data_IF_305634812636
#
_entry.id   IF_305634812636
#
_cell.length_a   1.000
_cell.length_b   1.000
_cell.length_c   1.000
_cell.angle_alpha   90.00
_cell.angle_beta   90.00
_cell.angle_gamma   90.00
#
_symmetry.space_group_name_H-M   'P 1'
#
loop_
_entity.id
_entity.type
_entity.pdbx_description
1 polymer ?
#
# COMPACT_ATOMS: atom_id res chain seq x y z
N UNK A 1 7.85 1.78 9.72
CA UNK A 1 8.16 1.62 8.20
C UNK A 1 8.91 0.55 7.48
N UNK A 2 10.27 0.21 7.92
CA UNK A 2 10.63 -0.80 7.09
C UNK A 2 9.86 -1.85 7.50
N UNK A 3 9.09 -2.53 8.47
CA UNK A 3 8.53 -3.62 8.67
C UNK A 3 7.30 -3.85 8.09
N UNK A 4 6.86 -2.26 7.70
CA UNK A 4 5.46 -2.39 6.87
C UNK A 4 6.30 -2.94 5.58
N UNK A 5 7.19 -2.16 4.84
CA UNK A 5 8.05 -3.18 3.56
C UNK A 5 8.05 -4.34 3.74
N UNK A 6 8.83 -5.12 4.72
CA UNK A 6 9.36 -6.25 4.98
C UNK A 6 8.35 -7.01 4.79
N UNK A 7 6.94 -6.93 5.09
CA UNK A 7 5.88 -7.44 5.85
C UNK A 7 5.22 -7.89 4.08
N UNK A 8 5.05 -6.59 3.75
CA UNK A 8 4.45 -6.70 2.17
C UNK A 8 4.80 -7.11 1.50
N UNK A 9 5.72 -7.09 1.13
CA UNK A 9 7.22 -8.17 0.00
C UNK A 9 6.99 -9.25 0.26
N UNK A 10 6.96 -9.65 1.26
CA UNK A 10 7.12 -11.24 2.14
C UNK A 10 5.91 -12.00 1.71
N UNK A 11 4.42 -11.48 1.64
CA UNK A 11 3.00 -11.32 1.19
C UNK A 11 2.46 -11.21 -0.17
N UNK A 12 3.22 -10.57 -0.63
CA UNK A 12 2.64 -10.07 -2.48
C UNK A 12 4.37 -10.07 -2.71
N UNK A 13 5.03 -11.36 -3.10
CA UNK A 13 5.54 -11.58 -4.17
C UNK A 13 5.76 -11.40 -5.61
N UNK A 14 4.41 -10.71 -6.21
CA UNK A 14 3.67 -10.37 -7.55
C UNK A 14 3.71 -9.13 -7.53
N UNK A 15 4.15 -8.38 -6.12
CA UNK A 15 3.89 -6.96 -6.44
C UNK A 15 5.26 -6.14 -7.18
N UNK A 16 4.69 -5.30 -8.34
CA UNK A 16 6.04 -4.57 -8.88
C UNK A 16 6.17 -3.36 -8.81
N UNK A 17 5.27 -2.43 -7.33
CA UNK A 17 5.51 -1.60 -6.11
C UNK A 17 4.99 -1.79 -5.14
N UNK A 18 5.56 -1.45 -4.04
CA UNK A 18 4.82 -1.06 -2.96
C UNK A 18 4.88 0.17 -2.01
N UNK A 19 4.23 1.29 -1.98
CA UNK A 19 4.39 2.47 -1.94
C UNK A 19 3.82 2.81 -0.60
N UNK A 20 3.85 4.07 0.05
CA UNK A 20 3.51 4.47 1.51
C UNK A 20 3.12 6.17 0.78
N UNK A 21 1.89 6.29 1.21
CA UNK A 21 1.66 7.19 0.73
C UNK A 21 0.69 8.10 2.07
N UNK A 22 0.21 9.64 1.47
CA UNK A 22 -0.90 9.61 2.71
C UNK A 22 -0.14 10.74 3.77
N UNK A 23 -0.49 10.74 5.02
CA UNK A 23 0.46 11.70 5.85
C UNK A 23 1.54 11.12 6.42
N UNK A 24 1.71 9.88 6.47
CA UNK A 24 3.04 9.09 6.68
C UNK A 24 4.11 9.48 5.72
N UNK A 25 3.82 9.61 4.57
CA UNK A 25 4.61 9.59 3.13
C UNK A 25 5.07 11.40 3.40
N UNK A 26 4.47 12.14 3.77
CA UNK A 26 4.14 13.56 3.55
C UNK A 26 4.92 13.94 4.67
N UNK A 27 5.22 13.60 5.82
CA UNK A 27 6.03 13.76 7.06
C UNK A 27 4.95 14.91 7.87
N UNK A 28 3.17 15.02 7.54
CA UNK A 28 2.65 15.86 8.40
C UNK A 28 2.03 14.72 9.27
N UNK A 29 2.01 13.74 9.07
CA UNK A 29 1.34 12.84 10.11
C UNK A 29 1.02 12.82 11.65
N UNK A 30 0.15 12.64 11.99
CA UNK A 30 0.06 12.75 13.64
C UNK A 30 0.07 11.80 14.37
N UNK A 31 0.14 11.31 15.45
CA UNK A 31 0.14 10.42 16.58
C UNK A 31 -0.40 9.26 16.10
N UNK A 32 -1.66 9.69 15.97
CA UNK A 32 -2.77 8.39 15.72
C UNK A 32 -2.93 8.19 13.83
N UNK A 33 -2.40 8.72 13.07
CA UNK A 33 -2.43 8.97 11.95
C UNK A 33 -2.54 7.82 11.00
N UNK A 34 -3.28 7.01 10.03
CA UNK A 34 -2.99 5.72 9.76
C UNK A 34 -1.64 5.53 8.49
N UNK A 35 -1.19 4.28 8.08
CA UNK A 35 -0.11 4.51 7.53
C UNK A 35 -1.06 3.96 6.35
N UNK A 36 -1.06 4.31 5.35
CA UNK A 36 -1.70 3.96 3.60
C UNK A 36 -0.42 3.22 2.58
N UNK A 37 -0.61 2.00 2.56
CA UNK A 37 0.43 1.34 1.61
C UNK A 37 -0.61 1.07 0.40
N UNK A 38 0.07 1.44 -0.57
CA UNK A 38 -0.74 0.91 -1.85
C UNK A 38 0.53 -0.12 -2.58
N UNK A 39 -0.42 -1.22 -2.90
CA UNK A 39 0.39 -2.19 -3.63
C UNK A 39 0.36 -2.59 -4.97
N UNK A 40 0.95 -2.63 -5.77
CA UNK A 40 0.72 -2.78 -7.46
C UNK A 40 0.81 -4.45 -7.94
N UNK A 41 -0.27 -4.98 -8.07
CA UNK A 41 0.32 -6.38 -8.32
C UNK A 41 0.52 -6.37 -9.80
N UNK A 42 1.25 -7.48 -10.17
CA UNK A 42 1.52 -8.07 -11.78
C UNK A 42 0.33 -8.95 -12.35
N UNK A 43 -0.77 -8.92 -12.21
CA UNK A 43 -1.74 -9.44 -12.58
C UNK A 43 -2.64 -9.02 -13.03
N UNK A 44 -3.63 -9.51 -13.73
CA UNK A 44 -4.69 -8.98 -14.68
C UNK A 44 -6.14 -8.53 -13.85
N UNK A 45 -6.33 -8.83 -12.61
CA UNK A 45 -7.00 -8.64 -11.81
C UNK A 45 -7.14 -8.72 -10.19
N UNK A 46 -7.41 -8.17 -9.59
CA UNK A 46 -7.61 -7.97 -8.05
C UNK A 46 -8.30 -9.09 -8.15
N UNK A 47 -8.22 -10.33 -6.84
CA UNK A 47 -9.19 -11.11 -6.08
C UNK A 47 -9.35 -10.94 -4.79
N UNK A 48 -10.63 -11.64 -4.37
CA UNK A 48 -10.47 -11.73 -3.22
C UNK A 48 -9.58 -12.69 -2.23
N UNK A 49 -9.21 -13.33 -2.85
CA UNK A 49 -7.67 -13.71 -2.13
C UNK A 49 -6.85 -12.86 -2.22
N UNK A 50 -6.25 -12.16 -2.98
CA UNK A 50 -5.48 -11.18 -2.87
C UNK A 50 -5.71 -10.04 -1.62
N UNK A 51 -7.08 -9.82 -1.43
CA UNK A 51 -6.67 -9.41 -0.65
C UNK A 51 -6.42 -9.36 1.01
N UNK A 52 -7.33 -10.64 0.67
CA UNK A 52 -6.74 -12.17 2.12
C UNK A 52 -4.91 -11.71 2.23
N UNK A 53 -4.30 -11.95 1.02
CA UNK A 53 -3.29 -12.56 1.25
C UNK A 53 -2.48 -11.56 1.58
N UNK A 54 -2.87 -10.52 1.12
CA UNK A 54 -1.68 -9.35 1.50
C UNK A 54 -2.35 -8.22 2.22
N UNK A 55 -3.81 -7.69 2.51
CA UNK A 55 -4.20 -7.25 3.22
C UNK A 55 -4.39 -7.20 4.63
N UNK A 56 -4.71 -8.48 4.67
CA UNK A 56 -4.72 -8.90 6.39
C UNK A 56 -3.29 -9.18 7.42
N UNK A 57 -2.23 -10.18 6.47
CA UNK A 57 -1.21 -10.00 7.25
C UNK A 57 -0.68 -8.78 7.35
N UNK A 58 -0.89 -7.49 7.33
CA UNK A 58 -0.73 -6.07 6.97
C UNK A 58 -1.53 -5.47 8.19
N UNK A 59 -2.42 -5.66 8.13
CA UNK A 59 -3.55 -5.50 8.92
C UNK A 59 -3.41 -5.86 10.75
N UNK A 60 -2.56 -7.13 10.61
CA UNK A 60 -2.20 -7.91 11.63
C UNK A 60 -1.11 -7.33 12.37
N UNK A 61 -0.30 -7.08 11.53
CA UNK A 61 1.12 -6.18 12.20
C UNK A 61 0.79 -4.75 12.88
N UNK A 62 -0.20 -4.24 11.86
CA UNK A 62 -0.50 -3.17 12.37
C UNK A 62 -1.38 -3.08 13.81
N UNK A 63 -1.89 -4.56 14.22
CA UNK A 63 -2.24 -4.71 15.63
C UNK A 63 -0.90 -4.89 16.15
N UNK A 64 -0.18 -5.53 16.09
CA UNK A 64 1.24 -5.86 16.64
C UNK A 64 1.73 -4.56 17.14
N UNK A 65 2.38 -3.91 16.54
CA UNK A 65 2.67 -2.70 16.57
C UNK A 65 2.26 -1.44 16.98
N UNK A 66 0.67 -1.62 17.35
CA UNK A 66 -0.08 -0.71 17.53
C UNK A 66 -0.29 0.65 16.60
N UNK A 67 -0.07 -0.02 15.41
CA UNK A 67 -0.45 1.23 14.59
C UNK A 67 -1.93 0.79 13.50
N UNK A 68 -2.98 1.60 12.91
CA UNK A 68 -3.00 1.21 11.59
C UNK A 68 -2.78 1.27 10.36
N UNK A 69 -3.15 0.20 9.92
CA UNK A 69 -2.53 -0.22 8.34
C UNK A 69 -3.66 -0.34 7.17
N UNK A 70 -3.21 0.71 6.31
CA UNK A 70 -4.66 0.72 5.58
C UNK A 70 -4.17 0.51 4.10
N UNK A 71 -4.26 -0.71 3.48
CA UNK A 71 -3.74 -1.18 2.28
C UNK A 71 -4.71 -1.44 1.12
N UNK A 72 -4.42 -0.76 -0.03
CA UNK A 72 -5.12 -0.27 -1.53
C UNK A 72 -3.90 -0.98 -2.25
N UNK A 73 -5.11 -1.90 -3.29
CA UNK A 73 -4.96 -2.87 -4.38
C UNK A 73 -4.72 -2.88 -5.37
N UNK A 74 -3.94 -2.42 -6.49
CA UNK A 74 -4.29 -2.20 -8.02
C UNK A 74 -3.20 -3.62 -8.59
N UNK A 75 -4.01 -3.50 -10.08
CA UNK A 75 -2.92 -4.11 -10.87
C UNK A 75 -2.05 -3.24 -11.39
N UNK A 76 -1.10 -3.38 -11.93
CA UNK A 76 0.23 -2.51 -12.33
C UNK A 76 -0.91 -1.57 -14.08
N UNK A 77 -1.64 -2.51 -14.37
CA UNK A 77 -2.24 -1.82 -15.59
C UNK A 77 -3.61 -0.62 -15.00
N UNK A 78 -4.25 -1.32 -13.90
CA UNK A 78 -5.24 -0.45 -13.74
C UNK A 78 -5.01 0.74 -12.83
N UNK A 79 -3.85 0.67 -12.67
CA UNK A 79 -2.93 2.02 -11.55
C UNK A 79 -2.60 2.85 -12.78
N UNK A 80 -2.31 2.52 -13.90
CA UNK A 80 -1.61 3.00 -15.36
C UNK A 80 -3.09 3.83 -16.33
N UNK A 81 -4.35 3.21 -15.73
CA UNK A 81 -5.49 3.64 -16.40
C UNK A 81 -6.07 4.73 -15.52
N UNK A 82 -6.02 4.54 -14.26
CA UNK A 82 -6.00 5.62 -13.49
C UNK A 82 -5.05 7.18 -13.77
N UNK A 83 -4.10 7.21 -14.33
CA UNK A 83 -3.20 8.17 -14.16
C UNK A 83 -3.85 9.77 -14.53
N UNK A 84 -4.98 9.86 -15.12
CA UNK A 84 -5.20 11.10 -15.37
C UNK A 84 -6.74 11.77 -13.43
N UNK A 85 -6.27 10.78 -12.80
CA UNK A 85 -6.96 11.24 -11.32
C UNK A 85 -6.45 11.78 -10.47
N UNK A 86 -6.93 12.17 -9.87
CA UNK A 86 -6.02 13.22 -8.50
C UNK A 86 -5.31 12.46 -7.81
N UNK A 87 -6.07 11.31 -7.22
CA UNK A 87 -5.39 10.49 -6.76
C UNK A 87 -3.94 9.61 -6.78
N UNK A 88 -3.85 9.08 -8.33
CA UNK A 88 -2.68 8.65 -8.84
C UNK A 88 -2.01 9.82 -8.88
N UNK A 89 -2.31 11.29 -9.23
CA UNK A 89 -1.48 11.85 -9.12
C UNK A 89 0.00 12.59 -7.84
N UNK A 90 -1.40 12.65 -7.08
CA UNK A 90 -1.37 12.76 -5.70
C UNK A 90 0.20 12.02 -4.62
N UNK A 91 -0.22 10.56 -5.16
CA UNK A 91 0.69 9.63 -4.87
C UNK A 91 1.79 9.70 -5.31
N UNK A 92 1.71 9.67 -7.17
CA UNK A 92 2.95 9.57 -7.40
C UNK A 92 3.81 10.55 -6.99
N UNK A 93 3.28 11.60 -6.81
CA UNK A 93 4.09 12.68 -6.65
C UNK A 93 4.81 12.74 -5.13
N UNK A 94 4.21 11.82 -4.27
CA UNK A 94 4.55 11.78 -2.58
C UNK A 94 4.73 10.73 -2.02
N UNK A 95 4.56 9.62 -2.32
CA UNK A 95 4.78 8.00 -1.85
C UNK A 95 6.34 8.01 -2.12
N UNK A 96 6.18 7.15 -0.51
CA UNK A 96 7.72 6.54 -0.79
C UNK A 96 8.06 5.20 -0.87
N UNK A 97 8.88 4.48 -1.77
CA UNK A 97 9.02 3.63 -1.48
C UNK A 97 9.13 2.52 -1.12
N UNK A 98 8.56 1.54 -0.24
CA UNK A 98 9.15 0.47 0.50
C UNK A 98 9.73 -0.48 0.20
#
# INVERSE_FOLDING_TARGET
>A
MQEIGRTARSVAPMAKRILLFGSQARGDAREDSDWDVLVLLDKDRIRLEDIDNVSYPLRELGWEIGEDINTVLYTVDDWAKNSFTPFHKNVEAEAIVL
#
